data_IF_297943323371
#
_entry.id   IF_297943323371
#
_cell.length_a   1.000
_cell.length_b   1.000
_cell.length_c   1.000
_cell.angle_alpha   90.00
_cell.angle_beta   90.00
_cell.angle_gamma   90.00
#
_symmetry.space_group_name_H-M   'P 1'
#
loop_
_entity.id
_entity.type
_entity.pdbx_description
1 polymer ?
#
# COMPACT_ATOMS: atom_id res chain seq x y z
N UNK A 1 -7.01 17.23 -6.50
CA UNK A 1 -6.09 16.74 -7.48
C UNK A 1 -6.99 16.18 -9.07
N UNK A 2 -7.66 15.08 -9.04
CA UNK A 2 -8.31 14.86 -9.81
C UNK A 2 -9.55 15.66 -10.32
N UNK A 3 -10.08 16.45 -10.21
CA UNK A 3 -10.67 17.72 -10.53
C UNK A 3 -9.83 18.43 -11.70
N UNK A 4 -8.40 18.46 -11.05
CA UNK A 4 -7.50 19.63 -12.03
C UNK A 4 -6.77 18.48 -13.32
N UNK A 5 -6.96 17.11 -13.40
CA UNK A 5 -6.14 16.21 -14.34
C UNK A 5 -4.58 16.32 -13.56
N UNK A 6 -4.65 16.51 -12.25
CA UNK A 6 -3.22 16.34 -11.78
C UNK A 6 -2.97 14.55 -11.10
N UNK A 7 -2.09 13.97 -11.55
CA UNK A 7 -1.63 12.51 -10.79
C UNK A 7 -1.34 12.61 -9.85
N UNK A 8 -1.40 11.59 -9.31
CA UNK A 8 -1.69 10.94 -7.66
C UNK A 8 -0.68 10.02 -7.14
N UNK A 9 0.67 10.74 -6.93
CA UNK A 9 1.68 9.85 -6.51
C UNK A 9 1.50 9.34 -5.25
N UNK A 10 2.13 8.18 -4.71
CA UNK A 10 1.84 6.74 -3.96
C UNK A 10 2.53 5.83 -3.98
N UNK A 11 3.16 6.01 -2.46
CA UNK A 11 3.94 5.00 -2.53
C UNK A 11 4.88 4.25 -1.26
N UNK A 12 4.46 2.95 -0.91
CA UNK A 12 4.71 1.95 0.60
C UNK A 12 5.74 3.07 1.59
N UNK A 13 5.60 2.84 2.87
CA UNK A 13 6.95 2.84 3.37
C UNK A 13 6.36 2.31 4.98
N UNK A 14 7.55 1.73 5.47
CA UNK A 14 7.26 0.96 6.59
C UNK A 14 8.25 1.27 8.01
N UNK A 15 8.76 2.54 7.96
CA UNK A 15 9.60 2.69 8.95
C UNK A 15 9.70 4.22 8.89
N UNK A 16 10.38 4.77 9.95
CA UNK A 16 10.70 6.59 9.89
C UNK A 16 11.53 6.59 8.88
N UNK A 17 12.53 6.40 8.95
CA UNK A 17 14.03 6.89 8.26
C UNK A 17 13.33 6.42 6.83
N UNK A 18 12.32 5.53 6.03
CA UNK A 18 12.54 5.48 5.03
C UNK A 18 11.00 6.64 4.34
N UNK A 19 10.45 6.62 5.21
CA UNK A 19 9.15 8.02 5.49
C UNK A 19 9.52 8.83 5.00
N UNK A 20 10.51 9.53 6.38
CA UNK A 20 11.12 10.77 5.72
C UNK A 20 11.49 10.99 4.54
N UNK A 21 12.05 10.25 3.50
CA UNK A 21 12.98 10.16 2.27
C UNK A 21 11.56 10.29 1.17
N UNK A 22 10.41 9.46 1.55
CA UNK A 22 9.65 9.39 0.91
C UNK A 22 8.95 10.33 0.59
N UNK A 23 8.49 11.04 1.91
CA UNK A 23 7.83 12.69 1.85
C UNK A 23 8.78 13.66 1.43
N UNK A 24 10.15 13.76 2.04
CA UNK A 24 11.00 14.57 0.85
C UNK A 24 11.45 14.85 -0.56
N UNK A 25 11.11 13.47 -0.72
CA UNK A 25 10.79 13.15 -2.67
C UNK A 25 9.66 13.94 -3.02
N UNK A 26 8.84 14.49 -2.14
CA UNK A 26 7.23 15.36 -2.32
C UNK A 26 6.36 13.76 -2.76
N UNK A 27 6.17 12.78 -2.26
CA UNK A 27 4.67 12.05 -2.43
C UNK A 27 3.51 12.92 -1.90
N UNK A 28 2.64 12.26 -2.53
CA UNK A 28 1.39 12.70 -2.19
C UNK A 28 0.65 11.87 -1.30
N UNK A 29 0.66 10.14 -1.26
CA UNK A 29 0.56 9.70 -0.42
C UNK A 29 1.09 8.44 0.15
N UNK A 30 0.86 8.11 1.50
CA UNK A 30 2.24 7.43 1.95
C UNK A 30 1.21 5.90 2.43
N UNK A 31 1.42 4.66 1.75
CA UNK A 31 0.77 3.59 2.22
C UNK A 31 1.51 3.03 3.07
N UNK A 32 1.23 2.57 4.49
CA UNK A 32 1.89 1.82 5.45
C UNK A 32 0.64 0.56 5.15
N UNK A 33 1.41 -0.44 3.99
CA UNK A 33 0.50 -1.44 3.13
C UNK A 33 0.78 -2.90 4.09
N UNK A 34 -0.43 -3.41 4.50
CA UNK A 34 0.11 -5.07 4.79
C UNK A 34 0.99 -6.02 3.89
N UNK A 35 1.36 -5.56 3.13
CA UNK A 35 2.74 -6.04 1.81
C UNK A 35 3.79 -6.00 2.60
N UNK A 36 4.24 -5.60 4.05
CA UNK A 36 4.83 -5.21 5.23
C UNK A 36 5.15 -6.54 5.62
N UNK A 37 4.10 -7.43 5.83
CA UNK A 37 4.30 -8.92 5.79
C UNK A 37 5.11 -9.57 4.92
N UNK A 38 5.24 -8.95 3.60
CA UNK A 38 6.45 -9.77 2.62
C UNK A 38 7.68 -9.26 2.78
N UNK A 39 7.77 -7.66 2.65
CA UNK A 39 9.24 -7.41 2.37
C UNK A 39 9.72 -7.02 3.64
N UNK A 40 8.60 -7.09 4.67
CA UNK A 40 9.58 -6.42 6.27
C UNK A 40 9.82 -7.69 6.74
N UNK A 41 8.93 -8.74 6.64
CA UNK A 41 8.61 -9.90 7.57
C UNK A 41 8.77 -11.09 7.15
N UNK A 42 8.92 -11.14 5.61
CA UNK A 42 9.79 -12.48 5.14
C UNK A 42 8.40 -13.50 4.92
N UNK A 43 7.22 -12.93 5.05
CA UNK A 43 6.21 -14.26 4.71
C UNK A 43 5.81 -14.33 3.54
N UNK A 44 4.85 -15.46 2.87
CA UNK A 44 4.95 -15.83 1.68
C UNK A 44 3.97 -15.03 1.23
N UNK A 45 2.85 -14.56 1.99
CA UNK A 45 1.61 -13.85 1.83
C UNK A 45 1.33 -12.47 2.60
N UNK A 46 0.56 -11.92 2.45
CA UNK A 46 -0.17 -10.55 3.63
C UNK A 46 -1.09 -10.81 4.71
N UNK A 47 -1.56 -11.99 4.70
CA UNK A 47 -2.10 -12.66 5.57
C UNK A 47 -1.66 -12.81 7.13
N UNK A 48 0.03 -12.88 7.10
CA UNK A 48 0.21 -13.25 8.82
C UNK A 48 0.36 -12.09 9.72
N UNK A 49 0.34 -10.79 8.66
CA UNK A 49 0.70 -9.29 9.28
C UNK A 49 -0.50 -9.10 10.56
N UNK A 50 -0.22 -9.12 11.81
CA UNK A 50 -1.06 -8.57 12.61
C UNK A 50 -1.64 -6.98 12.76
N UNK A 51 -2.87 -7.13 13.42
CA UNK A 51 -3.22 -5.49 13.49
C UNK A 51 -1.70 -4.60 14.61
N UNK A 52 -1.41 -5.39 15.63
CA UNK A 52 -0.22 -4.63 16.45
C UNK A 52 0.84 -4.53 15.80
N UNK A 53 1.33 -5.60 14.22
CA UNK A 53 2.57 -5.05 13.61
C UNK A 53 1.75 -3.76 12.90
N UNK A 54 0.94 -3.83 12.29
CA UNK A 54 0.37 -2.61 11.02
C UNK A 54 0.33 -1.79 12.05
N UNK A 55 0.49 -1.67 13.16
CA UNK A 55 -0.10 -0.15 14.16
C UNK A 55 1.76 0.49 14.07
N UNK A 56 2.08 -0.71 14.54
CA UNK A 56 4.06 -0.21 14.92
C UNK A 56 4.33 0.39 13.96
N UNK A 57 4.28 -0.12 12.57
CA UNK A 57 4.66 0.23 11.25
C UNK A 57 4.34 1.69 11.09
N UNK A 58 2.58 1.92 11.35
CA UNK A 58 2.15 3.16 11.11
C UNK A 58 2.26 4.84 11.98
N UNK A 59 2.61 4.02 13.29
CA UNK A 59 3.32 4.98 14.42
C UNK A 59 4.80 5.42 13.63
N UNK A 60 5.62 4.17 13.60
CA UNK A 60 6.84 4.70 12.46
C UNK A 60 6.54 5.80 11.66
N UNK A 61 5.73 5.44 10.62
CA UNK A 61 5.69 6.27 9.65
C UNK A 61 5.32 7.68 9.70
N UNK A 62 4.42 7.36 10.50
CA UNK A 62 3.96 9.22 10.98
C UNK A 62 4.48 10.02 11.30
N UNK A 63 5.25 9.30 12.31
CA UNK A 63 6.31 10.06 12.99
C UNK A 63 7.44 10.90 12.00
N UNK A 64 7.50 10.40 10.95
CA UNK A 64 8.50 10.78 9.62
C UNK A 64 8.10 11.67 8.37
N UNK A 65 6.36 11.62 8.69
CA UNK A 65 5.90 12.21 7.54
C UNK A 65 5.47 14.31 8.14
N UNK A 66 5.95 14.89 7.35
CA UNK A 66 5.27 15.75 7.39
C UNK A 66 4.21 16.75 6.64
N UNK A 67 4.37 16.04 5.36
CA UNK A 67 3.56 17.15 4.07
C UNK A 67 2.60 15.78 3.73
N UNK A 68 2.56 14.72 3.50
CA UNK A 68 2.89 13.25 2.43
C UNK A 68 0.81 13.14 3.48
N UNK A 69 0.12 12.54 2.80
CA UNK A 69 -1.05 11.92 3.61
C UNK A 69 -0.67 10.12 3.64
N UNK A 70 -0.64 10.42 5.03
CA UNK A 70 -0.66 8.53 5.40
C UNK A 70 -2.18 7.92 5.69
N UNK A 71 -2.08 6.51 4.80
CA UNK A 71 -3.18 5.55 4.70
C UNK A 71 -2.47 4.28 5.22
N UNK A 72 -2.87 3.64 6.03
CA UNK A 72 -2.90 2.51 6.81
C UNK A 72 -3.71 1.46 6.27
N UNK A 73 -3.15 -0.16 5.64
CA UNK A 73 -4.13 -0.67 5.16
C UNK A 73 -4.60 -1.45 6.96
N UNK A 74 -5.74 -1.76 7.26
CA UNK A 74 -6.67 -2.26 7.65
C UNK A 74 -5.95 -3.90 6.94
N UNK A 75 -5.17 -4.99 8.26
CA UNK A 75 -4.47 -6.46 8.02
C UNK A 75 -6.01 -7.60 8.05
N UNK A 76 -5.67 -8.72 7.37
CA UNK A 76 -6.23 -9.85 6.94
C UNK A 76 -7.01 -10.39 8.93
N UNK A 77 -8.33 -10.28 8.85
CA UNK A 77 -8.89 -10.59 9.93
C UNK A 77 -9.29 -9.77 10.99
N UNK A 78 -8.92 -8.42 10.73
CA UNK A 78 -9.45 -7.19 11.43
C UNK A 78 -10.16 -6.64 11.10
N UNK A 79 -11.50 -7.01 10.18
CA UNK A 79 -12.62 -6.46 9.90
C UNK A 79 -13.28 -6.86 9.11
N UNK A 80 -13.24 -8.47 8.59
CA UNK A 80 -13.74 -9.21 7.65
C UNK A 80 -15.22 -10.00 8.70
N UNK A 81 -15.01 -10.45 9.77
CA UNK A 81 -15.67 -11.07 10.99
C UNK A 81 -17.18 -9.95 10.95
N UNK A 82 -17.11 -8.84 11.29
CA UNK A 82 -18.41 -8.38 11.79
C UNK A 82 -17.91 -6.74 11.84
N UNK A 83 -18.95 -6.14 11.12
CA UNK A 83 -19.13 -4.36 11.77
C UNK A 83 -18.34 -3.85 12.83
N UNK A 84 -18.51 -4.27 14.10
CA UNK A 84 -18.04 -3.48 15.48
C UNK A 84 -16.81 -4.26 15.36
N UNK A 85 -16.41 -5.23 15.08
CA UNK A 85 -14.88 -5.55 15.39
C UNK A 85 -13.76 -4.73 14.26
N UNK A 86 -14.28 -4.62 13.09
CA UNK A 86 -13.70 -3.80 12.28
C UNK A 86 -13.88 -2.24 12.54
N UNK A 87 -14.74 -1.55 13.19
CA UNK A 87 -14.81 -0.46 13.64
C UNK A 87 -13.47 -0.66 15.01
N UNK A 88 -13.92 -1.39 16.31
CA UNK A 88 -12.45 -1.11 17.27
C UNK A 88 -11.39 -1.27 16.74
N UNK A 89 -11.24 -2.62 15.23
CA UNK A 89 -9.63 -2.57 15.09
C UNK A 89 -9.29 -1.01 13.89
N UNK A 90 -10.03 -0.37 13.28
CA UNK A 90 -10.08 1.08 12.82
C UNK A 90 -9.94 2.00 13.70
N UNK A 91 -10.46 2.22 14.97
CA UNK A 91 -10.14 2.90 15.94
C UNK A 91 -8.99 2.69 16.71
N UNK A 92 -8.43 1.77 16.98
CA UNK A 92 -7.08 1.28 17.32
C UNK A 92 -5.98 1.41 16.88
N UNK A 93 -6.07 1.76 14.88
CA UNK A 93 -4.97 2.21 14.02
C UNK A 93 -5.29 4.03 14.51
N UNK A 94 -5.97 3.86 14.31
CA UNK A 94 -6.36 5.88 14.33
C UNK A 94 -5.70 6.22 15.04
N UNK A 95 -5.86 6.09 17.01
CA UNK A 95 -5.66 6.42 17.97
C UNK A 95 -4.43 6.27 18.02
N UNK A 96 -3.77 5.42 18.05
CA UNK A 96 -2.50 4.59 18.58
C UNK A 96 -0.93 5.40 17.43
N UNK A 97 -1.89 5.47 16.21
CA UNK A 97 -0.62 6.07 15.24
C UNK A 97 -0.81 7.35 14.88
N UNK A 98 -2.11 7.98 14.74
CA UNK A 98 -2.51 9.11 14.24
C UNK A 98 -1.99 9.33 12.85
N UNK A 99 -2.42 8.06 12.14
CA UNK A 99 -2.92 8.03 10.90
C UNK A 99 -4.28 9.27 9.84
N UNK A 100 -3.69 9.14 9.17
CA UNK A 100 -4.98 10.03 8.14
C UNK A 100 -6.41 9.51 8.02
N UNK A 101 -6.29 7.95 7.23
CA UNK A 101 -6.96 6.90 7.06
C UNK A 101 -6.84 5.90 6.62
N UNK A 102 -7.50 4.80 6.65
CA UNK A 102 -7.36 3.83 6.32
C UNK A 102 -7.69 2.96 5.07
N UNK A 103 -7.06 1.77 4.54
CA UNK A 103 -7.38 1.00 3.93
C UNK A 103 -7.74 -0.23 3.46
N UNK A 104 -9.29 -0.37 3.24
CA UNK A 104 -9.76 -1.54 3.50
C UNK A 104 -10.18 -3.12 1.83
N UNK A 105 -9.86 -3.96 1.62
CA UNK A 105 -9.59 -4.70 0.68
C UNK A 105 -11.27 -5.61 0.60
N UNK A 106 -12.00 -4.75 -0.69
CA UNK A 106 -13.68 -5.62 -0.87
C UNK A 106 -14.37 -5.01 -0.97
N UNK A 107 -15.56 -5.17 -1.65
CA UNK A 107 -16.61 -4.60 -2.17
C UNK A 107 -18.12 -4.63 -1.45
N UNK A 108 -19.05 -5.13 -1.94
CA UNK A 108 -20.11 -5.90 -1.67
C UNK A 108 -20.13 -6.43 -0.24
N UNK A 109 -18.90 -7.74 -0.37
CA UNK A 109 -18.74 -8.14 0.93
C UNK A 109 -18.52 -7.55 2.54
N UNK A 110 -17.74 -6.45 2.34
CA UNK A 110 -17.10 -5.47 3.72
C UNK A 110 -17.99 -4.33 3.57
N UNK A 111 -19.41 -3.69 2.45
CA UNK A 111 -19.89 -2.70 2.64
C UNK A 111 -20.45 -2.09 3.92
N UNK A 112 -20.88 -2.98 5.03
CA UNK A 112 -21.34 -2.98 6.43
C UNK A 112 -20.16 -2.28 7.01
N UNK A 113 -19.18 -2.81 7.01
CA UNK A 113 -18.18 -2.48 7.74
C UNK A 113 -17.06 -1.37 7.30
N UNK A 114 -17.39 -0.81 6.26
CA UNK A 114 -17.21 0.04 5.26
C UNK A 114 -17.67 1.58 5.60
N UNK A 115 -19.53 1.38 5.68
CA UNK A 115 -20.31 2.06 6.44
C UNK A 115 -19.88 2.56 7.33
N UNK A 116 -19.99 1.98 8.33
CA UNK A 116 -19.74 1.47 10.05
C UNK A 116 -18.64 2.81 10.33
N UNK A 117 -17.42 2.22 10.16
CA UNK A 117 -16.00 2.68 10.02
C UNK A 117 -16.10 4.68 9.10
N UNK A 118 -16.89 4.73 8.37
CA UNK A 118 -16.44 6.12 7.86
C UNK A 118 -18.02 6.59 9.11
N UNK A 119 -19.12 6.13 9.60
CA UNK A 119 -19.59 6.66 10.38
C UNK A 119 -19.31 7.21 11.68
N UNK A 120 -17.85 6.53 11.81
CA UNK A 120 -17.38 7.30 13.06
C UNK A 120 -16.89 8.17 12.83
N UNK A 121 -16.37 8.55 11.91
CA UNK A 121 -15.28 10.06 11.27
C UNK A 121 -14.21 9.73 10.74
N UNK A 122 -13.84 8.03 10.54
CA UNK A 122 -12.47 7.75 9.84
C UNK A 122 -12.30 7.49 8.21
N UNK A 123 -11.84 8.08 7.30
CA UNK A 123 -11.70 8.43 6.32
C UNK A 123 -11.01 6.82 5.59
N UNK A 124 -11.82 6.65 4.57
CA UNK A 124 -11.35 5.03 4.03
C UNK A 124 -11.25 5.24 2.64
N UNK A 125 -10.23 4.08 2.14
CA UNK A 125 -9.48 4.13 0.66
C UNK A 125 -10.01 3.07 0.56
N UNK A 126 -10.85 2.72 -0.39
CA UNK A 126 -11.38 0.92 -0.90
C UNK A 126 -10.20 0.58 -1.71
N UNK A 127 -9.96 -0.84 -1.87
CA UNK A 127 -9.23 -1.52 -2.69
C UNK A 127 -10.12 -2.68 -3.48
N UNK A 128 -9.94 -2.65 -4.96
CA UNK A 128 -10.69 -3.80 -5.75
C UNK A 128 -9.79 -4.70 -6.67
N UNK A 129 -9.97 -5.41 -7.28
CA UNK A 129 -9.49 -6.24 -8.29
C UNK A 129 -8.73 -7.32 -7.68
N UNK A 130 -7.42 -7.67 -7.89
CA UNK A 130 -6.58 -8.79 -7.11
C UNK A 130 -6.79 -7.72 -5.70
N UNK A 131 -7.15 -8.84 -4.61
CA UNK A 131 -6.93 -8.57 -3.27
C UNK A 131 -5.63 -8.88 -2.65
N UNK A 132 -4.54 -8.89 -2.24
CA UNK A 132 -3.83 -10.05 -1.55
C UNK A 132 -4.07 -10.98 -0.04
N UNK A 133 -5.29 -9.85 0.24
CA UNK A 133 -5.95 -10.72 1.41
C UNK A 133 -6.80 -11.81 1.11
N UNK A 134 -7.00 -11.49 -0.37
CA UNK A 134 -8.11 -13.25 -1.26
C UNK A 134 -7.33 -13.89 -1.59
N UNK A 135 -5.80 -13.64 -1.37
CA UNK A 135 -4.87 -14.91 -1.97
C UNK A 135 -5.30 -16.53 -1.62
N UNK A 136 -5.63 -17.09 -0.92
CA UNK A 136 -6.54 -18.29 -0.46
C UNK A 136 -7.68 -18.88 -1.54
N UNK A 137 -8.88 -17.57 -2.21
CA UNK A 137 -9.83 -17.41 -2.68
C UNK A 137 -9.33 -17.87 -4.06
N UNK A 138 -8.14 -16.76 -4.68
CA UNK A 138 -7.81 -16.77 -5.72
C UNK A 138 -6.86 -17.76 -6.06
N UNK A 139 -6.38 -18.57 -5.29
CA UNK A 139 -5.57 -19.35 -5.50
C UNK A 139 -3.79 -18.59 -6.31
N UNK A 140 -3.74 -17.20 -6.93
CA UNK A 140 -2.86 -16.98 -7.85
C UNK A 140 -2.76 -15.63 -7.74
N UNK A 141 -1.83 -14.94 -8.01
CA UNK A 141 -1.40 -13.68 -8.11
C UNK A 141 -1.92 -13.40 -9.83
N UNK A 142 -2.73 -14.05 -10.64
CA UNK A 142 -3.10 -13.52 -12.08
C UNK A 142 -4.33 -12.24 -12.14
N UNK A 143 -3.74 -11.18 -13.26
CA UNK A 143 -4.85 -10.54 -13.19
C UNK A 143 -6.13 -10.82 -13.01
N UNK A 144 -7.01 -9.97 -12.79
CA UNK A 144 -8.45 -10.61 -11.92
C UNK A 144 -9.12 -9.40 -13.10
N UNK A 145 -10.80 -9.66 -13.08
CA UNK A 145 -11.68 -8.58 -14.08
C UNK A 145 -11.53 -8.86 -15.62
N UNK A 146 -10.75 -10.11 -15.70
CA UNK A 146 -11.03 -10.21 -17.21
C UNK A 146 -12.08 -11.00 -18.10
N UNK A 147 -12.85 -11.41 -17.49
CA UNK A 147 -14.50 -11.78 -18.26
C UNK A 147 -15.50 -10.85 -17.33
N UNK A 148 -16.41 -10.52 -18.31
CA UNK A 148 -17.80 -9.36 -18.15
C UNK A 148 -17.78 -10.10 -16.92
N UNK A 149 -18.37 -10.88 -16.46
CA UNK A 149 -18.74 -10.91 -14.98
C UNK A 149 -18.00 -10.54 -13.75
N UNK A 150 -16.54 -10.39 -13.44
CA UNK A 150 -16.09 -9.71 -13.05
C UNK A 150 -15.64 -8.39 -12.91
N UNK A 151 -15.90 -8.08 -14.65
CA UNK A 151 -15.45 -6.85 -13.95
C UNK A 151 -16.90 -5.74 -14.13
N UNK A 152 -17.72 -6.58 -14.53
CA UNK A 152 -19.21 -5.69 -13.84
C UNK A 152 -19.52 -5.77 -12.09
N UNK A 153 -19.22 -6.75 -12.06
CA UNK A 153 -18.93 -6.86 -10.63
C UNK A 153 -18.01 -5.61 -10.01
N UNK A 154 -16.37 -5.62 -10.60
CA UNK A 154 -15.79 -4.93 -9.74
C UNK A 154 -16.52 -3.34 -10.24
N UNK A 155 -16.73 -2.80 -11.19
CA UNK A 155 -17.66 -1.67 -11.84
C UNK A 155 -18.37 -1.51 -10.97
N UNK A 156 -19.69 -2.42 -10.35
CA UNK A 156 -20.59 -1.85 -9.31
C UNK A 156 -19.93 -2.34 -7.90
N UNK A 157 -18.81 -2.58 -7.72
CA UNK A 157 -18.35 -2.74 -6.26
C UNK A 157 -17.85 -1.36 -5.84
N UNK A 158 -16.90 -0.19 -7.29
CA UNK A 158 -16.23 0.25 -7.48
C UNK A 158 -17.66 1.81 -6.47
N UNK A 159 -18.96 1.29 -7.53
CA UNK A 159 -19.74 2.40 -7.67
C UNK A 159 -20.46 2.32 -6.28
N UNK A 160 -20.21 1.41 -5.60
CA UNK A 160 -20.75 1.35 -3.92
C UNK A 160 -20.35 1.76 -3.36
N UNK A 161 -19.08 1.76 -2.99
CA UNK A 161 -17.38 2.19 -2.21
C UNK A 161 -17.67 3.47 -2.32
N UNK A 162 -17.81 3.98 -3.50
CA UNK A 162 -18.11 5.81 -3.74
C UNK A 162 -18.90 6.01 -3.03
N UNK A 163 -20.07 5.44 -2.55
CA UNK A 163 -21.73 5.72 -2.47
C UNK A 163 -21.55 5.77 -0.97
N UNK A 164 -20.92 4.73 -0.92
CA UNK A 164 -20.43 4.59 0.65
C UNK A 164 -19.85 5.84 1.58
N UNK A 165 -19.21 6.34 0.43
CA UNK A 165 -18.39 8.11 1.02
C UNK A 165 -17.12 7.48 1.06
N UNK A 166 -16.41 6.44 0.29
CA UNK A 166 -14.93 6.40 0.52
C UNK A 166 -13.99 7.57 -0.54
N UNK A 167 -13.15 7.76 0.18
CA UNK A 167 -12.36 9.47 -0.49
C UNK A 167 -11.55 8.97 -2.08
N UNK A 168 -11.24 7.51 -2.13
CA UNK A 168 -10.55 6.95 -3.19
C UNK A 168 -10.57 5.64 -3.12
N UNK A 169 -10.26 5.06 -4.46
CA UNK A 169 -10.31 3.43 -4.20
C UNK A 169 -9.00 3.31 -5.20
N UNK A 170 -8.18 1.95 -4.40
CA UNK A 170 -6.94 1.49 -5.39
C UNK A 170 -7.82 0.58 -6.52
N UNK A 171 -7.05 0.15 -8.24
CA UNK A 171 -7.39 -0.52 -8.62
C UNK A 171 -5.67 -1.83 -9.08
N UNK A 172 -6.11 -3.30 -8.17
CA UNK A 172 -4.92 -3.93 -8.61
C UNK A 172 -5.16 -4.55 -9.63
N UNK A 173 -4.07 -4.78 -10.55
CA UNK A 173 -3.96 -6.14 -11.69
C UNK A 173 -5.11 -6.25 -12.19
N UNK A 174 -5.78 -5.52 -13.09
CA UNK A 174 -6.97 -5.54 -13.79
C UNK A 174 -6.58 -5.23 -15.05
N UNK A 175 -7.21 -5.05 -16.38
CA UNK A 175 -7.07 -5.12 -17.39
C UNK A 175 -7.24 -2.91 -17.29
N UNK A 176 -6.02 -2.70 -18.51
CA UNK A 176 -6.30 -1.05 -18.40
C UNK A 176 -7.57 -0.37 -18.85
N UNK A 177 -7.92 -0.73 -19.84
CA UNK A 177 -9.18 -0.45 -20.39
C UNK A 177 -10.66 -0.03 -19.17
N UNK A 178 -10.59 -1.15 -18.62
CA UNK A 178 -11.76 -1.88 -17.05
C UNK A 178 -11.61 -0.65 -16.37
N UNK A 179 -10.03 -0.53 -15.78
CA UNK A 179 -9.68 0.56 -14.99
C UNK A 179 -9.97 1.90 -15.43
N UNK A 180 -9.47 2.46 -16.77
CA UNK A 180 -9.56 3.54 -17.24
C UNK A 180 -11.73 3.82 -17.65
N UNK A 181 -11.93 2.91 -17.61
CA UNK A 181 -13.39 3.13 -17.32
C UNK A 181 -14.13 3.41 -16.40
N UNK A 182 -13.57 2.82 -15.13
CA UNK A 182 -14.12 2.59 -13.70
C UNK A 182 -13.57 4.44 -13.18
N UNK A 183 -12.27 4.69 -13.39
CA UNK A 183 -11.41 6.02 -13.56
C UNK A 183 -12.63 7.29 -13.81
N UNK A 184 -13.08 6.99 -15.28
CA UNK A 184 -13.72 7.79 -16.05
C UNK A 184 -15.15 8.04 -15.26
N UNK A 185 -16.05 6.86 -14.79
CA UNK A 185 -17.05 7.12 -14.70
C UNK A 185 -17.53 7.26 -12.69
N UNK A 186 -16.02 7.40 -11.90
CA UNK A 186 -15.79 7.85 -10.50
C UNK A 186 -16.13 8.92 -10.54
N UNK A 187 -16.17 9.95 -9.29
CA UNK A 187 -15.79 11.23 -8.96
C UNK A 187 -14.93 11.45 -8.37
N UNK A 188 -14.39 10.38 -7.34
CA UNK A 188 -13.49 10.06 -6.43
C UNK A 188 -12.03 9.27 -7.07
N UNK A 189 -10.72 9.83 -6.27
CA UNK A 189 -9.47 9.59 -7.43
C UNK A 189 -9.51 7.88 -7.41
N UNK A 190 -9.19 7.02 -8.79
CA UNK A 190 -8.65 5.73 -8.49
C UNK A 190 -7.09 5.28 -8.87
N UNK A 191 -6.32 4.69 -7.90
CA UNK A 191 -4.90 4.64 -7.82
C UNK A 191 -4.83 3.42 -8.29
N UNK A 192 -4.19 3.10 -9.50
CA UNK A 192 -3.72 1.67 -10.16
C UNK A 192 -2.75 1.25 -9.15
N UNK A 193 -2.18 0.04 -9.58
CA UNK A 193 -0.85 -1.09 -9.35
C UNK A 193 -0.94 -2.20 -10.35
N UNK A 194 -0.57 -1.87 -11.54
CA UNK A 194 -0.01 -3.42 -12.56
C UNK A 194 -2.08 -3.05 -13.29
N UNK A 195 -2.94 -1.45 -13.34
CA UNK A 195 -3.90 -1.71 -14.02
C UNK A 195 -3.88 -0.50 -15.10
N UNK A 196 -2.45 -0.26 -15.55
CA UNK A 196 -2.38 0.61 -16.68
C UNK A 196 -2.23 2.30 -16.36
N UNK A 197 -2.41 3.45 -17.44
CA UNK A 197 -2.17 4.05 -17.02
C UNK A 197 -3.23 5.76 -16.75
N UNK A 198 -4.49 5.07 -17.33
CA UNK A 198 -5.50 5.73 -17.92
C UNK A 198 -6.55 6.18 -16.01
N UNK A 199 -5.72 5.93 -15.17
CA UNK A 199 -6.36 6.28 -13.46
C UNK A 199 -5.61 7.58 -13.38
N UNK A 200 -6.19 7.96 -12.32
CA UNK A 200 -5.62 9.36 -11.14
C UNK A 200 -4.38 8.89 -10.59
N UNK A 201 -3.81 8.43 -10.38
CA UNK A 201 -2.84 7.93 -9.23
C UNK A 201 -1.79 6.16 -10.15
N UNK A 202 -0.84 6.34 -9.31
CA UNK A 202 -0.47 5.00 -9.24
C UNK A 202 0.46 4.99 -7.64
N UNK A 203 0.42 3.49 -7.29
CA UNK A 203 1.27 2.89 -6.14
C UNK A 203 2.04 1.81 -6.38
N UNK A 204 2.94 2.19 -5.65
CA UNK A 204 3.94 0.51 -5.79
C UNK A 204 4.80 0.26 -4.70
N UNK A 205 5.05 -0.78 -4.29
CA UNK A 205 6.21 -1.34 -3.17
C UNK A 205 7.05 -0.94 -3.43
N UNK A 206 7.66 0.06 -2.11
CA UNK A 206 9.08 1.16 -2.05
C UNK A 206 10.24 0.08 -2.75
N UNK A 207 10.50 -1.23 -1.36
CA UNK A 207 11.74 -2.10 -1.85
C UNK A 207 11.74 -3.32 -3.56
N UNK A 208 10.23 -2.79 -4.26
CA UNK A 208 10.37 -3.19 -5.59
C UNK A 208 10.68 -2.54 -6.21
N UNK A 209 10.29 -1.01 -6.50
CA UNK A 209 10.51 0.40 -7.06
C UNK A 209 12.03 0.64 -7.38
N UNK A 210 12.74 0.62 -5.68
CA UNK A 210 13.94 0.87 -5.43
C UNK A 210 14.90 -0.18 -5.85
N UNK A 211 14.32 -1.29 -6.20
CA UNK A 211 14.84 -2.82 -6.67
C UNK A 211 15.76 -3.51 -5.17
N UNK A 212 15.60 -2.94 -4.32
CA UNK A 212 15.90 -3.75 -2.59
C UNK A 212 15.42 -5.54 -3.35
N UNK A 213 14.17 -6.02 -3.59
CA UNK A 213 13.69 -7.17 -3.71
C UNK A 213 14.24 -7.62 -5.38
N UNK A 214 14.88 -8.59 -4.77
CA UNK A 214 16.17 -8.49 -6.44
C UNK A 214 15.23 -9.43 -7.23
N UNK A 215 14.20 -10.86 -6.75
CA UNK A 215 13.67 -11.91 -6.88
C UNK A 215 12.00 -11.59 -7.76
N UNK A 216 11.78 -10.36 -7.56
CA UNK A 216 10.19 -9.92 -7.98
C UNK A 216 10.08 -8.91 -9.09
N UNK A 217 10.28 -9.17 -10.69
CA UNK A 217 10.35 -8.75 -11.52
C UNK A 217 8.76 -8.84 -12.47
N UNK A 218 7.29 -8.03 -12.06
CA UNK A 218 6.25 -8.46 -12.75
C UNK A 218 5.97 -7.37 -13.67
N UNK A 219 5.21 -7.57 -14.83
CA UNK A 219 5.64 -6.62 -15.80
C UNK A 219 5.31 -5.39 -16.17
N UNK A 220 4.24 -4.88 -14.83
CA UNK A 220 3.82 -3.75 -14.19
C UNK A 220 4.89 -3.01 -13.50
N UNK A 221 6.29 -3.68 -12.85
CA UNK A 221 7.20 -2.96 -11.82
C UNK A 221 7.99 -2.71 -13.03
N UNK A 222 8.39 -0.96 -12.55
CA UNK A 222 9.28 -0.46 -13.10
C UNK A 222 10.56 0.46 -11.85
N UNK A 223 11.74 -0.50 -12.07
CA UNK A 223 12.51 -0.29 -11.27
C UNK A 223 13.51 1.38 -11.35
N UNK A 224 13.37 1.93 -10.42
CA UNK A 224 14.24 3.29 -10.90
C UNK A 224 15.24 3.28 -9.76
N UNK A 225 16.28 2.42 -9.47
CA UNK A 225 16.63 1.66 -8.68
C UNK A 225 18.14 0.45 -8.74
N UNK A 226 18.85 0.25 -8.24
CA UNK A 226 19.30 -1.45 -8.18
C UNK A 226 19.85 -1.09 -6.52
N UNK A 227 19.09 -1.09 -5.49
CA UNK A 227 19.70 -0.65 -4.29
C UNK A 227 20.09 -2.14 -4.03
N UNK A 228 19.44 -3.42 -4.51
CA UNK A 228 20.24 -4.40 -3.64
C UNK A 228 21.68 -4.50 -3.92
N UNK A 229 22.44 -4.21 -5.18
CA UNK A 229 23.45 -4.17 -5.46
C UNK A 229 24.15 -3.09 -5.14
N UNK A 230 24.04 -1.93 -4.72
CA UNK A 230 24.53 -0.50 -4.32
C UNK A 230 24.77 -0.92 -2.02
N UNK A 231 23.75 -1.71 -2.03
CA UNK A 231 23.80 -1.77 -0.72
C UNK A 231 24.84 -2.95 -0.50
N UNK A 232 24.33 -4.18 -1.13
CA UNK A 232 25.45 -5.37 -0.67
C UNK A 232 27.05 -4.88 -1.00
N UNK A 233 27.27 -4.25 -1.81
CA UNK A 233 28.62 -3.85 -2.28
C UNK A 233 29.22 -2.66 -1.03
N UNK A 234 28.61 -1.94 -0.77
CA UNK A 234 28.66 -0.92 0.45
C UNK A 234 29.01 -2.22 1.76
N UNK A 235 28.11 -2.90 1.98
CA UNK A 235 28.22 -3.91 3.15
C UNK A 235 29.79 -4.36 2.79
N UNK A 236 29.69 -5.26 2.03
CA UNK A 236 30.85 -5.80 1.22
C UNK A 236 32.25 -5.50 1.66
N UNK A 237 32.12 -3.89 1.01
CA UNK A 237 33.49 -3.00 1.23
C UNK A 237 33.22 -2.83 2.64
N UNK A 238 32.65 -2.67 3.54
CA UNK A 238 32.93 -2.42 5.11
C UNK A 238 33.41 -3.40 5.73
N UNK A 239 32.33 -4.91 5.48
CA UNK A 239 33.11 -6.10 5.64
C UNK A 239 34.92 -6.32 5.60
N UNK A 240 35.24 -5.98 4.21
CA UNK A 240 37.03 -6.19 4.11
C UNK A 240 37.36 -4.74 5.01
N UNK A 241 37.16 -2.91 5.04
CA UNK A 241 37.37 -2.82 5.84
C UNK A 241 37.77 -3.20 7.03
N UNK A 242 37.06 -3.62 7.74
CA UNK A 242 36.78 -4.30 9.44
C UNK A 242 37.95 -5.47 9.33
N UNK A 243 38.02 -6.32 8.42
CA UNK A 243 39.08 -7.09 8.33
C UNK A 243 40.14 -6.99 8.00
N UNK A 244 40.42 -5.95 7.18
CA UNK A 244 41.83 -5.11 6.74
C UNK A 244 42.11 -4.39 8.17
N UNK A 245 41.96 -3.57 8.88
CA UNK A 245 41.79 -3.06 10.37
C UNK A 245 42.25 -1.57 9.77
N UNK A 246 41.33 -1.29 8.35
CA UNK A 246 40.96 -0.06 8.09
C UNK A 246 40.16 0.50 8.39
N UNK A 247 39.22 0.00 9.20
CA UNK A 247 37.95 0.64 9.91
C UNK A 247 37.92 0.00 11.19
N UNK A 248 38.10 1.16 12.46
CA UNK A 248 38.40 2.22 12.41
C UNK A 248 39.68 2.55 12.33
N UNK A 249 39.88 3.49 11.60
CA UNK A 249 41.37 3.99 11.84
C UNK A 249 41.69 5.11 12.16
N UNK A 250 42.65 5.40 12.67
CA UNK A 250 43.37 6.66 13.62
C UNK A 250 41.93 8.35 14.05
N UNK A 251 41.65 8.19 12.90
CA UNK A 251 40.36 8.91 12.18
C UNK A 251 39.12 9.13 13.27
N UNK A 252 38.84 8.07 13.28
CA UNK A 252 37.36 7.61 13.52
C UNK A 252 37.43 6.80 15.29
N UNK A 253 38.45 6.84 16.31
CA UNK A 253 38.67 6.31 16.94
C UNK A 253 38.53 7.64 18.27
N UNK A 254 37.99 7.27 19.50
CA UNK A 254 38.11 8.71 20.48
C UNK A 254 39.35 7.91 21.55
#
# INVERSE_FOLDING_TARGET
MKQRGEKISMLTSYDYTMAQIVDGAGMHVILVGDSASNVMAGNVTTLPITLDQMIYHAKSVVRGVKRAMVVVDMPFGSYQGNEMEGLASAIRIMKESHADALKLEGGEEIIGTVKRILSAGIPIMGHLGLMPQSINKYGTYTVRAKDDTEAEKLISDAHMLEEAGCFAIVLEKIPAALAERVASELTIPIIGIGAGGGVDGQVLVIQDMLGMNNGFRPRFLRRYADLHTVMTDAISRYVSDVKNLDFPNEKEQY
#
